data_IF_763045361064
#
_entry.id   IF_763045361064
#
_cell.length_a   1.000
_cell.length_b   1.000
_cell.length_c   1.000
_cell.angle_alpha   90.00
_cell.angle_beta   90.00
_cell.angle_gamma   90.00
#
_symmetry.space_group_name_H-M   'P 1'
#
loop_
_entity.id
_entity.type
_entity.pdbx_description
1 polymer ?
#
# COMPACT_ATOMS: atom_id res chain seq x y z
N UNK A 1 1.48 -45.70 77.22
CA UNK A 1 1.69 -46.37 75.64
C UNK A 1 1.51 -45.19 74.48
N UNK A 2 2.51 -44.60 74.52
CA UNK A 2 2.76 -43.62 73.56
C UNK A 2 3.48 -44.44 72.21
N UNK A 3 3.29 -44.15 71.25
CA UNK A 3 3.67 -45.12 69.66
C UNK A 3 3.53 -44.19 68.87
N UNK A 4 4.85 -43.17 68.76
CA UNK A 4 5.19 -42.77 67.72
C UNK A 4 5.50 -43.68 66.52
N UNK A 5 5.64 -42.78 65.28
CA UNK A 5 6.48 -43.54 64.20
C UNK A 5 6.96 -42.49 63.46
N UNK A 6 8.34 -41.59 63.48
CA UNK A 6 8.57 -40.78 62.51
C UNK A 6 9.59 -41.67 61.24
N UNK A 7 9.86 -41.22 60.23
CA UNK A 7 10.45 -40.77 59.43
C UNK A 7 10.90 -41.08 58.42
N UNK A 8 10.91 -39.78 57.43
CA UNK A 8 10.87 -39.57 55.98
C UNK A 8 11.28 -38.75 55.42
N UNK A 9 12.77 -38.36 55.16
CA UNK A 9 13.24 -37.02 54.52
C UNK A 9 13.05 -37.12 53.35
N UNK A 10 13.13 -36.19 52.62
CA UNK A 10 13.91 -35.59 51.07
C UNK A 10 12.89 -34.56 50.41
N UNK A 11 13.96 -33.65 50.82
CA UNK A 11 14.40 -32.68 49.81
C UNK A 11 13.27 -32.22 49.00
N UNK A 12 13.53 -30.53 49.01
CA UNK A 12 13.39 -29.67 47.68
C UNK A 12 12.68 -28.53 47.91
N UNK A 13 12.94 -27.24 48.54
CA UNK A 13 14.64 -26.77 47.12
C UNK A 13 13.54 -25.00 47.19
N UNK A 14 14.35 -24.20 47.90
CA UNK A 14 13.62 -23.01 47.48
C UNK A 14 13.64 -22.41 46.40
N UNK A 15 12.70 -21.41 45.68
CA UNK A 15 12.66 -21.15 44.46
C UNK A 15 11.48 -19.22 44.94
N UNK A 16 12.96 -18.74 45.27
CA UNK A 16 12.94 -16.98 45.03
C UNK A 16 12.76 -16.90 43.22
N UNK A 17 12.16 -15.99 42.85
CA UNK A 17 11.86 -15.48 41.65
C UNK A 17 11.55 -13.87 41.14
N UNK A 18 11.71 -13.13 41.26
CA UNK A 18 11.16 -12.25 39.96
C UNK A 18 9.74 -11.84 39.89
N UNK A 19 8.98 -10.74 40.35
CA UNK A 19 8.32 -9.78 39.67
C UNK A 19 8.49 -9.05 38.19
N UNK A 20 7.67 -9.55 37.62
CA UNK A 20 7.32 -9.08 36.27
C UNK A 20 7.21 -7.30 36.12
N UNK A 21 7.87 -6.32 35.88
CA UNK A 21 7.96 -5.10 36.19
C UNK A 21 7.30 -4.97 34.64
N UNK A 22 5.65 -4.11 34.59
CA UNK A 22 5.08 -3.48 33.51
C UNK A 22 5.98 -2.52 32.89
N UNK A 23 6.40 -3.50 32.01
CA UNK A 23 7.29 -2.41 30.65
C UNK A 23 6.13 -1.97 29.88
N UNK A 24 5.41 -1.11 29.49
CA UNK A 24 4.48 -0.37 28.85
C UNK A 24 5.16 0.37 28.12
N UNK A 25 5.52 -0.22 26.78
CA UNK A 25 6.61 0.14 25.70
C UNK A 25 5.38 0.41 24.51
N UNK A 26 4.30 1.10 24.40
CA UNK A 26 3.75 1.55 23.69
C UNK A 26 4.11 2.18 21.88
N UNK A 27 4.87 1.04 21.61
CA UNK A 27 5.70 0.74 20.45
C UNK A 27 5.55 -0.19 19.31
N UNK A 28 4.67 -1.41 19.65
CA UNK A 28 4.23 -2.24 18.91
C UNK A 28 3.92 -1.45 17.30
N UNK A 29 4.36 -0.73 16.72
CA UNK A 29 4.93 -0.60 15.18
C UNK A 29 5.14 -1.87 14.69
N UNK A 30 3.74 -2.96 14.02
CA UNK A 30 3.97 -3.48 13.25
C UNK A 30 5.06 -3.51 12.38
N UNK A 31 6.31 -3.83 12.66
CA UNK A 31 7.32 -4.25 11.08
C UNK A 31 6.08 -4.53 10.33
N UNK A 32 5.64 -3.85 9.44
CA UNK A 32 5.11 -4.13 7.96
C UNK A 32 6.47 -4.61 7.20
N UNK A 33 7.07 -5.75 7.02
CA UNK A 33 7.77 -6.28 7.34
C UNK A 33 7.36 -6.41 5.38
N UNK A 34 7.54 -6.12 4.91
CA UNK A 34 7.72 -6.41 2.92
C UNK A 34 6.66 -5.35 2.58
N UNK A 35 6.50 -4.11 2.66
CA UNK A 35 5.96 -3.12 1.86
C UNK A 35 6.47 -3.55 0.73
N UNK A 36 5.95 -4.39 -0.26
CA UNK A 36 6.48 -5.14 -1.59
C UNK A 36 6.00 -3.98 -2.94
N UNK A 37 5.07 -3.30 -2.41
CA UNK A 37 4.19 -2.73 -3.75
C UNK A 37 5.63 -1.41 -4.51
N UNK A 38 5.17 -2.11 -5.35
CA UNK A 38 6.07 -1.42 -6.54
C UNK A 38 5.21 0.14 -7.36
N UNK A 39 5.72 1.22 -6.83
CA UNK A 39 5.43 2.17 -7.40
C UNK A 39 5.27 3.30 -8.19
N UNK A 40 5.13 3.53 -9.20
CA UNK A 40 5.22 4.57 -10.26
C UNK A 40 5.46 5.76 -9.82
N UNK A 41 6.85 6.51 -9.52
CA UNK A 41 7.06 7.93 -9.55
C UNK A 41 8.22 8.65 -10.37
N UNK A 42 7.97 9.60 -10.38
CA UNK A 42 9.26 10.62 -10.97
C UNK A 42 10.30 10.69 -10.21
N UNK A 43 11.09 11.21 -11.01
CA UNK A 43 12.84 11.57 -10.70
C UNK A 43 12.64 12.34 -9.74
N UNK A 44 11.77 13.40 -9.97
CA UNK A 44 11.77 14.47 -8.91
C UNK A 44 11.22 14.27 -7.59
N UNK A 45 10.11 13.42 -7.35
CA UNK A 45 9.48 12.49 -6.32
C UNK A 45 10.72 11.95 -5.67
N UNK A 46 11.39 11.17 -6.27
CA UNK A 46 12.55 10.33 -5.97
C UNK A 46 13.75 11.09 -4.81
N UNK A 47 14.34 12.52 -5.70
CA UNK A 47 14.78 13.44 -4.99
C UNK A 47 14.15 14.57 -3.86
N UNK A 48 12.82 14.48 -3.87
CA UNK A 48 12.42 15.22 -2.96
C UNK A 48 11.98 14.16 -1.30
N UNK A 49 12.13 12.85 -1.85
CA UNK A 49 11.35 12.20 -0.86
C UNK A 49 11.96 12.46 0.61
N UNK A 50 11.51 11.98 1.31
CA UNK A 50 12.11 12.65 2.99
C UNK A 50 12.27 11.12 3.52
N UNK A 51 13.11 10.92 4.60
CA UNK A 51 13.22 10.38 5.07
C UNK A 51 13.75 10.28 7.12
N UNK A 52 12.84 9.88 7.63
CA UNK A 52 13.31 10.30 8.88
C UNK A 52 14.35 9.94 9.70
N UNK A 53 14.96 8.80 9.73
CA UNK A 53 16.42 8.91 9.75
C UNK A 53 17.23 7.74 8.65
N UNK A 54 18.44 7.62 9.13
CA UNK A 54 19.40 6.74 8.03
C UNK A 54 18.55 5.60 7.77
N UNK A 55 18.03 4.60 8.37
CA UNK A 55 17.45 3.30 8.44
C UNK A 55 16.21 3.76 8.21
N UNK A 56 15.39 4.28 8.13
CA UNK A 56 13.98 4.26 7.89
C UNK A 56 13.96 4.07 6.36
N UNK A 57 12.51 3.45 6.11
CA UNK A 57 11.69 3.64 4.70
C UNK A 57 11.79 5.30 3.98
N UNK A 58 11.95 5.57 3.02
CA UNK A 58 11.98 6.57 2.10
C UNK A 58 10.55 6.48 1.99
N UNK A 59 10.03 8.34 1.88
CA UNK A 59 8.29 8.81 2.17
C UNK A 59 8.29 9.40 1.26
N UNK A 60 7.15 8.81 0.52
CA UNK A 60 6.27 10.20 -0.91
C UNK A 60 5.16 9.96 -0.60
N UNK A 61 4.78 11.28 -0.78
CA UNK A 61 3.30 12.14 -0.31
C UNK A 61 2.82 11.21 0.98
N UNK A 62 3.61 11.32 2.00
CA UNK A 62 2.86 11.00 3.70
C UNK A 62 2.89 9.18 3.49
N UNK A 63 3.33 9.10 2.69
CA UNK A 63 3.36 6.52 2.78
C UNK A 63 4.60 6.77 2.53
N UNK A 64 5.04 5.38 3.32
CA UNK A 64 6.48 4.45 2.54
C UNK A 64 6.51 4.10 1.24
N UNK A 65 7.84 4.06 0.55
CA UNK A 65 7.95 3.89 -0.32
C UNK A 65 9.22 2.25 -0.13
N UNK A 66 8.81 1.29 -0.85
CA UNK A 66 9.06 0.25 -0.92
C UNK A 66 10.21 -0.37 -2.33
N UNK A 67 9.67 -0.49 -3.27
CA UNK A 67 9.92 -0.31 -4.81
C UNK A 67 9.23 0.55 -5.02
N UNK A 68 10.16 0.62 -6.34
CA UNK A 68 9.75 2.23 -7.37
C UNK A 68 10.21 1.94 -8.74
N UNK A 69 9.49 2.39 -9.93
CA UNK A 69 10.23 1.83 -10.89
C UNK A 69 9.64 3.27 -11.72
N UNK A 70 10.64 3.60 -12.84
CA UNK A 70 10.48 5.05 -13.47
C UNK A 70 10.81 5.19 -14.56
N UNK A 71 10.90 5.66 -15.80
CA UNK A 71 10.72 5.65 -17.17
C UNK A 71 11.33 6.89 -17.60
N UNK A 72 12.99 6.55 -18.32
CA UNK A 72 13.62 8.14 -18.65
C UNK A 72 14.38 7.93 -19.36
N UNK A 73 15.59 8.94 -20.48
CA UNK A 73 16.09 8.87 -20.95
C UNK A 73 17.90 8.61 -20.50
N UNK A 74 18.20 7.57 -21.32
CA UNK A 74 19.66 7.30 -20.19
C UNK A 74 20.78 8.88 -21.21
N UNK A 75 21.36 9.41 -20.22
CA UNK A 75 22.05 10.38 -20.53
C UNK A 75 23.57 10.06 -20.34
N UNK A 76 24.24 8.73 -19.63
CA UNK A 76 25.31 8.15 -19.70
C UNK A 76 25.07 6.96 -18.82
N UNK A 77 26.56 6.16 -19.34
CA UNK A 77 26.54 4.74 -19.19
C UNK A 77 27.95 4.57 -18.26
N UNK A 78 28.18 4.26 -17.19
CA UNK A 78 29.44 3.87 -16.63
C UNK A 78 29.61 2.58 -16.41
N UNK A 79 30.31 1.69 -16.69
CA UNK A 79 30.61 0.48 -16.40
C UNK A 79 31.62 0.12 -15.93
N UNK A 80 31.85 -0.32 -14.87
CA UNK A 80 32.73 -1.10 -13.64
C UNK A 80 32.47 -2.47 -13.62
N UNK A 81 33.78 -3.03 -13.03
CA UNK A 81 33.82 -4.80 -12.97
C UNK A 81 32.76 -5.18 -11.81
N UNK A 82 32.29 -4.51 -10.96
CA UNK A 82 31.28 -4.55 -10.07
C UNK A 82 29.50 -3.83 -10.28
N UNK A 83 29.69 -3.40 -11.09
CA UNK A 83 28.02 -2.48 -11.51
C UNK A 83 28.33 -1.44 -12.64
N UNK A 84 27.11 -1.44 -13.01
CA UNK A 84 26.99 -0.31 -14.35
C UNK A 84 26.03 0.76 -13.37
N UNK A 85 26.52 1.66 -14.00
CA UNK A 85 25.82 3.23 -13.67
C UNK A 85 25.42 4.09 -14.50
N UNK A 86 23.92 4.25 -14.15
CA UNK A 86 23.16 4.97 -15.67
C UNK A 86 23.06 6.17 -14.90
N UNK A 87 22.76 7.36 -15.58
CA UNK A 87 22.37 8.45 -15.27
C UNK A 87 21.17 8.90 -16.34
N UNK A 88 19.93 9.11 -15.43
CA UNK A 88 18.59 9.02 -16.21
C UNK A 88 17.99 10.00 -15.73
N UNK A 89 17.30 10.78 -17.09
CA UNK A 89 16.68 11.86 -17.26
C UNK A 89 15.31 12.03 -17.87
N UNK A 90 14.39 11.88 -16.50
CA UNK A 90 12.76 12.17 -17.16
C UNK A 90 12.11 13.54 -17.08
N UNK A 91 13.13 14.29 -17.54
CA UNK A 91 12.63 15.70 -17.77
C UNK A 91 12.03 16.57 -16.35
N UNK A 92 11.96 15.86 -15.49
CA UNK A 92 11.55 15.92 -14.19
C UNK A 92 13.08 15.99 -12.78
N UNK A 93 13.81 15.70 -13.53
CA UNK A 93 15.03 15.41 -12.91
C UNK A 93 16.07 14.51 -12.98
N UNK A 94 17.16 14.69 -12.72
CA UNK A 94 18.13 13.52 -13.25
C UNK A 94 18.44 12.78 -11.83
N UNK A 95 18.97 11.25 -12.39
CA UNK A 95 19.33 10.39 -10.83
C UNK A 95 20.07 9.72 -11.05
N UNK A 96 20.99 9.08 -10.33
CA UNK A 96 22.28 7.57 -10.53
C UNK A 96 21.14 6.94 -10.45
N UNK A 97 21.43 5.55 -11.36
CA UNK A 97 21.11 4.16 -11.23
C UNK A 97 22.04 3.25 -11.02
N UNK A 98 22.22 2.76 -10.01
CA UNK A 98 23.07 1.54 -9.99
C UNK A 98 22.78 0.26 -10.23
N UNK A 99 23.24 -0.80 -10.78
CA UNK A 99 22.75 -1.95 -11.27
C UNK A 99 24.31 -2.91 -10.82
N UNK A 100 23.90 -3.89 -9.72
CA UNK A 100 25.18 -4.92 -9.21
C UNK A 100 25.33 -5.80 -10.52
N UNK A 101 26.45 -5.85 -10.53
CA UNK A 101 26.48 -7.14 -11.43
C UNK A 101 27.18 -8.35 -10.56
N UNK A 102 26.20 -9.65 -10.56
CA UNK A 102 26.27 -10.52 -9.84
C UNK A 102 27.30 -11.54 -10.56
N UNK A 103 28.53 -12.02 -10.31
CA UNK A 103 29.02 -12.81 -10.67
C UNK A 103 28.42 -14.14 -11.48
N UNK A 104 27.45 -14.46 -10.57
CA UNK A 104 26.47 -15.44 -11.14
C UNK A 104 25.76 -15.51 -11.82
N UNK A 105 25.26 -14.01 -12.30
CA UNK A 105 24.64 -13.58 -13.83
C UNK A 105 24.99 -12.76 -14.86
N UNK A 106 26.52 -12.89 -14.24
CA UNK A 106 27.26 -12.02 -15.87
C UNK A 106 27.40 -12.48 -16.85
N UNK A 107 26.66 -13.81 -16.54
CA UNK A 107 26.52 -14.43 -18.48
C UNK A 107 25.11 -13.81 -19.17
N UNK A 108 24.51 -13.45 -18.02
CA UNK A 108 22.81 -12.85 -18.44
C UNK A 108 23.34 -11.20 -19.14
N UNK A 109 24.25 -10.62 -18.28
CA UNK A 109 25.32 -8.98 -19.11
C UNK A 109 26.20 -9.05 -19.75
N UNK A 110 26.26 -10.30 -20.11
CA UNK A 110 26.92 -10.22 -21.64
C UNK A 110 26.57 -9.36 -22.50
N UNK A 111 27.10 -8.36 -22.54
CA UNK A 111 27.09 -7.11 -23.59
C UNK A 111 27.07 -7.35 -25.34
N UNK A 112 27.76 -8.90 -25.40
CA UNK A 112 27.84 -9.48 -26.43
C UNK A 112 26.85 -10.24 -27.03
N UNK A 113 25.39 -10.34 -26.92
CA UNK A 113 23.99 -10.93 -27.34
C UNK A 113 23.64 -10.51 -27.89
N UNK A 114 23.67 -10.55 -29.30
CA UNK A 114 22.75 -9.45 -29.87
C UNK A 114 21.58 -9.26 -30.24
N UNK A 115 20.80 -10.40 -29.65
CA UNK A 115 19.55 -10.78 -29.85
C UNK A 115 18.78 -9.91 -28.44
N UNK A 116 19.40 -9.57 -26.91
CA UNK A 116 19.06 -8.49 -26.22
C UNK A 116 18.92 -7.50 -26.67
N UNK A 117 17.75 -6.64 -26.48
CA UNK A 117 17.26 -4.92 -26.87
C UNK A 117 18.56 -4.64 -25.84
N UNK A 118 19.51 -3.87 -26.03
CA UNK A 118 20.53 -3.21 -24.77
C UNK A 118 19.92 -1.65 -24.56
N UNK A 119 20.55 -1.21 -23.06
CA UNK A 119 19.95 0.03 -22.71
C UNK A 119 21.66 0.58 -23.63
N UNK A 120 20.82 1.83 -24.37
CA UNK A 120 21.66 2.77 -24.88
C UNK A 120 21.97 4.23 -24.55
N UNK A 121 22.83 4.48 -24.85
CA UNK A 121 23.08 6.38 -24.29
C UNK A 121 22.18 7.30 -25.56
N UNK A 122 21.17 8.09 -24.45
CA UNK A 122 20.38 8.75 -25.32
C UNK A 122 18.71 7.46 -25.55
N UNK A 123 19.02 6.40 -25.66
CA UNK A 123 18.01 5.84 -25.29
C UNK A 123 16.75 5.57 -24.09
N UNK A 124 15.64 5.33 -24.30
CA UNK A 124 14.91 5.41 -23.09
C UNK A 124 14.95 4.08 -22.14
N UNK A 125 14.89 3.71 -21.12
CA UNK A 125 15.13 2.89 -19.80
C UNK A 125 14.15 2.59 -18.81
N UNK A 126 13.40 1.72 -18.74
CA UNK A 126 12.52 1.60 -17.24
C UNK A 126 13.65 0.61 -16.12
N UNK A 127 13.37 1.69 -15.10
CA UNK A 127 14.36 1.00 -14.12
C UNK A 127 13.58 0.35 -12.70
N UNK A 128 13.71 -0.46 -12.15
CA UNK A 128 13.01 -0.80 -11.29
C UNK A 128 14.19 -1.26 -10.36
N UNK A 129 14.15 -0.71 -9.02
CA UNK A 129 14.74 -0.44 -7.88
C UNK A 129 13.78 0.11 -6.69
N UNK A 130 15.25 0.60 -5.47
CA UNK A 130 14.62 0.94 -4.51
C UNK A 130 15.60 2.44 -4.45
N UNK A 131 15.12 3.68 -3.80
CA UNK A 131 15.75 4.43 -3.64
C UNK A 131 16.90 4.36 -2.15
N UNK A 132 17.94 4.81 -2.20
CA UNK A 132 19.13 4.54 -1.40
C UNK A 132 19.86 5.97 -1.51
N UNK A 133 20.28 6.79 -0.56
CA UNK A 133 21.26 7.63 -0.11
C UNK A 133 22.51 7.28 0.73
N UNK A 134 23.58 8.20 0.06
CA UNK A 134 25.15 7.79 0.54
C UNK A 134 25.69 9.04 0.30
N UNK A 135 26.48 9.61 1.50
CA UNK A 135 27.03 10.91 0.89
C UNK A 135 26.44 11.91 0.80
N UNK A 136 25.00 12.25 1.28
CA UNK A 136 24.14 13.25 1.13
C UNK A 136 23.47 13.30 -0.24
N UNK A 137 23.77 12.05 -1.03
CA UNK A 137 23.44 11.78 -2.88
C UNK A 137 22.77 10.60 -2.86
N UNK A 138 21.43 11.04 -3.47
CA UNK A 138 20.35 9.94 -3.82
C UNK A 138 20.82 9.67 -4.96
N UNK A 139 20.42 8.22 -5.15
CA UNK A 139 20.82 7.08 -6.22
C UNK A 139 19.69 6.12 -6.10
N UNK A 140 19.31 5.55 -7.56
CA UNK A 140 18.63 3.99 -7.26
C UNK A 140 19.56 2.66 -7.16
N UNK A 141 19.32 2.09 -6.13
CA UNK A 141 20.32 0.56 -6.15
C UNK A 141 18.92 -0.34 -7.18
N UNK A 142 19.15 -0.68 -8.09
CA UNK A 142 18.11 -1.04 -9.15
C UNK A 142 18.71 -2.69 -9.43
N UNK A 143 17.39 -3.14 -9.51
CA UNK A 143 17.54 -4.97 -9.60
C UNK A 143 17.19 -4.81 -11.55
N UNK A 144 16.51 -4.62 -11.91
CA UNK A 144 16.90 -4.48 -13.42
C UNK A 144 16.29 -3.09 -14.03
N UNK A 145 17.16 -3.32 -15.15
CA UNK A 145 16.71 -2.03 -16.05
C UNK A 145 16.87 -2.36 -17.36
N UNK A 146 16.03 -2.42 -17.97
CA UNK A 146 15.53 -2.65 -19.34
C UNK A 146 14.90 -1.21 -20.27
N UNK A 147 15.71 -1.50 -21.40
CA UNK A 147 15.41 -0.27 -22.77
C UNK A 147 14.13 -0.54 -23.01
N UNK A 148 13.45 0.74 -23.59
CA UNK A 148 11.96 0.70 -23.47
C UNK A 148 12.29 0.82 -25.32
N UNK A 149 11.14 -0.16 -25.97
CA UNK A 149 11.05 -0.22 -27.28
C UNK A 149 9.84 0.74 -27.75
N UNK A 150 9.25 1.05 -26.74
CA UNK A 150 7.83 1.76 -27.47
C UNK A 150 7.48 3.08 -26.42
N UNK A 151 7.32 4.08 -27.38
CA UNK A 151 7.62 5.36 -26.96
C UNK A 151 5.90 5.72 -25.80
N UNK A 152 4.93 5.13 -26.15
CA UNK A 152 3.92 4.83 -25.31
C UNK A 152 3.80 4.71 -24.00
N UNK A 153 5.20 3.64 -23.56
CA UNK A 153 5.56 3.35 -22.35
C UNK A 153 5.69 4.38 -21.69
N UNK A 154 6.35 5.15 -21.65
CA UNK A 154 6.84 6.48 -21.28
C UNK A 154 5.95 7.73 -21.02
N UNK A 155 4.78 8.07 -21.95
CA UNK A 155 3.70 8.38 -21.38
C UNK A 155 2.52 7.91 -20.81
N UNK A 156 2.71 6.69 -20.93
CA UNK A 156 1.83 5.82 -19.87
C UNK A 156 2.31 5.98 -18.37
N UNK A 157 3.77 5.76 -18.57
CA UNK A 157 4.81 6.05 -16.67
C UNK A 157 4.25 6.85 -16.12
N UNK A 158 4.47 8.46 -16.93
CA UNK A 158 3.92 9.95 -16.54
C UNK A 158 2.18 9.61 -15.90
N UNK A 159 1.62 9.11 -16.55
CA UNK A 159 -0.18 9.28 -15.97
C UNK A 159 -0.19 8.40 -15.10
N UNK A 160 0.57 6.86 -14.86
CA UNK A 160 0.45 6.20 -13.74
C UNK A 160 0.89 6.93 -12.54
N UNK A 161 2.01 7.35 -12.76
CA UNK A 161 2.85 8.51 -11.83
C UNK A 161 1.86 9.57 -10.86
N UNK A 162 1.21 10.16 -12.09
CA UNK A 162 0.29 11.43 -11.53
C UNK A 162 -1.14 10.32 -11.13
N UNK A 163 -1.55 9.91 -11.75
CA UNK A 163 -2.55 9.29 -10.72
C UNK A 163 -2.30 8.29 -9.87
N UNK A 164 -1.01 7.73 -9.61
CA UNK A 164 -1.01 7.10 -7.87
C UNK A 164 -0.55 8.61 -6.94
N UNK A 165 0.17 10.09 -7.86
CA UNK A 165 0.36 11.04 -6.84
C UNK A 165 -0.70 11.53 -6.35
N UNK A 166 -1.95 11.39 -7.13
CA UNK A 166 -3.07 12.48 -7.00
C UNK A 166 -3.87 11.24 -5.72
N UNK A 167 -3.70 10.43 -5.75
CA UNK A 167 -4.06 8.95 -5.11
C UNK A 167 -3.33 9.26 -3.23
N UNK A 168 -2.72 9.58 -3.57
CA UNK A 168 -1.98 9.72 -1.78
C UNK A 168 -2.05 10.99 -1.81
N UNK A 169 -2.00 11.93 -2.18
CA UNK A 169 -2.32 13.57 -2.28
C UNK A 169 -3.68 14.12 -1.79
N UNK A 170 -4.86 13.61 -2.89
CA UNK A 170 -6.19 13.75 -2.24
C UNK A 170 -6.85 12.81 -1.74
N UNK A 171 -6.64 11.61 -1.94
CA UNK A 171 -6.86 10.37 -1.89
C UNK A 171 -8.01 9.77 -2.47
N UNK A 172 -8.57 8.71 -2.66
CA UNK A 172 -9.52 8.00 -3.58
C UNK A 172 -10.28 8.96 -4.97
N UNK A 173 -10.84 8.78 -5.46
CA UNK A 173 -11.49 9.82 -6.47
C UNK A 173 -13.07 9.27 -5.95
N UNK A 174 -13.54 10.38 -5.69
CA UNK A 174 -15.06 10.26 -4.73
C UNK A 174 -15.09 9.89 -3.57
N UNK A 175 -13.76 9.91 -2.49
CA UNK A 175 -13.79 9.74 -1.05
C UNK A 175 -14.00 11.38 -0.78
N UNK A 176 -14.78 11.65 0.13
CA UNK A 176 -14.81 12.41 1.05
C UNK A 176 -13.65 13.05 1.34
N UNK A 177 -13.01 14.25 1.73
CA UNK A 177 -11.58 14.34 1.42
C UNK A 177 -11.67 13.84 3.16
N UNK A 178 -10.69 12.81 3.09
CA UNK A 178 -9.91 12.63 4.91
C UNK A 178 -8.42 13.35 4.86
N UNK A 179 -9.13 14.85 5.64
CA UNK A 179 -7.52 15.50 5.81
C UNK A 179 -6.29 15.32 6.45
N UNK A 180 -5.13 15.39 5.53
CA UNK A 180 -4.17 15.24 6.84
C UNK A 180 -3.02 16.10 6.69
N UNK A 181 -2.75 17.09 7.15
CA UNK A 181 -1.62 18.14 6.85
C UNK A 181 -2.16 19.20 7.34
N UNK A 182 -2.04 19.37 8.42
CA UNK A 182 -1.71 20.81 8.94
C UNK A 182 -1.49 21.93 8.67
N UNK A 183 -2.46 23.19 9.26
CA UNK A 183 -2.36 24.55 9.00
C UNK A 183 -3.51 24.95 9.54
N UNK A 184 -2.93 26.07 11.00
CA UNK A 184 -3.74 26.83 12.16
C UNK A 184 -4.94 27.84 11.72
N UNK A 185 -6.11 27.99 12.12
CA UNK A 185 -6.80 29.03 11.64
C UNK A 185 -8.58 28.96 11.96
N UNK A 186 -8.84 29.20 13.36
CA UNK A 186 -9.99 29.28 13.62
C UNK A 186 -10.88 30.76 12.76
N UNK A 187 -12.16 30.15 12.46
CA UNK A 187 -13.26 30.65 11.80
C UNK A 187 -14.54 30.81 12.27
N UNK A 188 -15.41 30.61 13.16
CA UNK A 188 -16.57 30.66 13.26
C UNK A 188 -17.82 31.22 12.24
N UNK A 189 -18.79 30.49 11.64
CA UNK A 189 -19.44 31.39 11.85
C UNK A 189 -20.87 31.07 10.54
N UNK A 190 -21.95 30.88 10.87
CA UNK A 190 -23.18 31.19 9.88
C UNK A 190 -23.44 30.19 9.15
N UNK A 191 -24.50 28.93 9.07
CA UNK A 191 -26.14 29.41 8.54
C UNK A 191 -26.23 28.84 7.57
N UNK A 192 -27.07 28.30 6.71
CA UNK A 192 -28.58 28.09 6.69
C UNK A 192 -28.40 27.90 4.91
N UNK A 193 -29.06 27.52 4.37
CA UNK A 193 -30.10 27.51 3.35
C UNK A 193 -30.11 26.70 1.69
N UNK A 194 -30.50 25.49 1.32
CA UNK A 194 -31.31 25.36 0.50
C UNK A 194 -30.58 25.05 -0.93
N UNK A 195 -31.01 23.66 -1.12
CA UNK A 195 -31.50 22.76 -2.97
C UNK A 195 -30.82 23.67 -4.29
N UNK A 196 -30.52 22.34 -4.33
CA UNK A 196 -30.37 22.54 -5.85
C UNK A 196 -29.48 21.82 -6.61
N UNK A 197 -29.40 20.79 -7.26
CA UNK A 197 -29.16 19.90 -8.19
C UNK A 197 -27.44 20.71 -8.95
N UNK A 198 -26.61 19.49 -8.34
CA UNK A 198 -25.82 19.24 -9.42
C UNK A 198 -24.63 17.66 -9.65
N UNK A 199 -25.31 17.58 -10.24
CA UNK A 199 -25.03 15.73 -10.71
C UNK A 199 -23.72 15.54 -9.85
N UNK A 200 -23.32 14.64 -9.30
CA UNK A 200 -22.21 14.60 -9.11
C UNK A 200 -21.59 13.09 -9.11
N UNK A 201 -20.64 13.31 -11.07
CA UNK A 201 -20.64 11.77 -11.95
C UNK A 201 -19.45 11.20 -11.07
N UNK A 202 -19.43 10.63 -9.65
CA UNK A 202 -18.99 9.81 -8.96
C UNK A 202 -19.82 8.25 -8.67
N UNK A 203 -20.67 8.71 -9.52
CA UNK A 203 -21.73 7.53 -9.14
C UNK A 203 -20.93 6.52 -10.84
N UNK A 204 -20.73 5.08 -10.91
CA UNK A 204 -21.21 4.19 -11.25
C UNK A 204 -22.04 4.09 -10.80
N UNK A 205 -23.50 4.61 -11.38
CA UNK A 205 -24.00 4.11 -10.37
C UNK A 205 -24.60 2.97 -9.97
N UNK A 206 -24.65 2.13 -8.44
CA UNK A 206 -25.12 1.08 -7.79
C UNK A 206 -26.54 1.57 -8.53
N UNK A 207 -27.04 -0.13 -9.40
CA UNK A 207 -28.07 0.08 -10.25
C UNK A 207 -29.41 0.34 -9.02
N UNK A 208 -30.56 1.00 -9.55
CA UNK A 208 -31.64 1.80 -8.75
C UNK A 208 -31.63 0.53 -7.90
N UNK A 209 -31.46 0.74 -6.65
CA UNK A 209 -31.58 0.07 -5.56
C UNK A 209 -32.46 0.62 -4.03
N UNK A 210 -32.90 -0.23 -3.10
CA UNK A 210 -33.76 0.28 -2.37
C UNK A 210 -32.89 1.16 -1.51
N UNK A 211 -33.09 1.49 -0.49
CA UNK A 211 -32.41 2.52 1.00
C UNK A 211 -32.13 1.36 1.70
N UNK A 212 -32.77 0.49 1.94
CA UNK A 212 -32.01 -0.60 2.91
C UNK A 212 -31.08 -1.21 2.17
N UNK A 213 -31.21 -1.61 1.47
CA UNK A 213 -29.87 -2.34 0.46
C UNK A 213 -28.21 -1.37 0.09
N UNK A 214 -28.98 -0.10 -0.30
CA UNK A 214 -27.71 0.80 0.08
C UNK A 214 -27.10 0.54 1.51
N UNK A 215 -27.84 0.66 2.77
CA UNK A 215 -27.48 0.38 4.13
C UNK A 215 -26.62 -0.87 4.53
N UNK A 216 -27.52 -1.75 3.84
CA UNK A 216 -26.80 -3.39 3.98
C UNK A 216 -25.53 -3.07 3.22
N UNK A 217 -25.07 -2.33 2.18
CA UNK A 217 -23.90 -2.77 1.10
C UNK A 217 -23.02 -1.70 1.96
N UNK A 218 -23.49 -0.33 2.55
CA UNK A 218 -22.22 0.60 3.42
C UNK A 218 -21.98 -0.26 4.97
N UNK A 219 -22.73 -1.00 5.36
CA UNK A 219 -22.26 -1.40 6.65
C UNK A 219 -21.24 -2.75 5.90
N UNK A 220 -21.58 -3.61 4.84
CA UNK A 220 -20.58 -4.45 4.03
C UNK A 220 -19.35 -3.85 4.17
N UNK A 221 -19.39 -2.60 3.93
CA UNK A 221 -17.97 -2.18 3.42
C UNK A 221 -17.50 -1.28 4.60
N UNK A 222 -18.19 -1.02 5.43
CA UNK A 222 -16.79 -0.44 6.99
C UNK A 222 -16.85 -0.92 7.82
N UNK A 223 -17.54 -2.13 8.09
CA UNK A 223 -17.07 -3.23 8.87
C UNK A 223 -16.04 -4.09 8.40
N UNK A 224 -14.96 -4.40 9.62
CA UNK A 224 -13.72 -5.24 9.13
C UNK A 224 -14.31 -6.95 9.12
N UNK A 225 -14.28 -7.45 7.86
CA UNK A 225 -14.89 -8.54 7.77
C UNK A 225 -13.92 -9.50 7.73
N UNK A 226 -14.31 -10.73 8.35
CA UNK A 226 -13.46 -12.13 8.41
C UNK A 226 -13.07 -12.39 6.76
N UNK A 227 -12.91 -13.41 6.65
CA UNK A 227 -12.40 -13.68 5.59
C UNK A 227 -13.40 -14.27 4.74
N UNK A 228 -14.45 -14.35 5.52
CA UNK A 228 -15.83 -15.32 5.01
C UNK A 228 -16.81 -14.41 4.88
N UNK A 229 -16.74 -12.72 5.27
CA UNK A 229 -17.90 -11.79 4.70
C UNK A 229 -18.95 -12.05 6.40
N UNK A 230 -19.87 -11.26 5.84
CA UNK A 230 -21.20 -11.13 7.13
C UNK A 230 -22.37 -11.83 7.11
N UNK A 231 -22.72 -12.24 8.33
CA UNK A 231 -23.96 -13.16 8.51
C UNK A 231 -25.09 -12.08 8.92
N UNK A 232 -26.17 -12.28 7.83
CA UNK A 232 -27.51 -11.62 8.01
C UNK A 232 -28.06 -11.19 9.09
N UNK A 233 -27.65 -11.79 10.52
CA UNK A 233 -28.56 -11.60 11.81
C UNK A 233 -27.32 -10.63 12.29
N UNK A 234 -26.10 -10.29 11.48
CA UNK A 234 -25.37 -9.91 12.60
C UNK A 234 -25.22 -8.12 11.73
N UNK A 235 -25.68 -8.38 10.71
CA UNK A 235 -26.32 -7.18 9.64
C UNK A 235 -27.66 -6.77 10.44
N UNK A 236 -28.64 -7.35 10.64
CA UNK A 236 -29.84 -6.98 10.78
C UNK A 236 -29.99 -6.29 12.62
N UNK A 237 -28.80 -7.14 13.37
CA UNK A 237 -28.39 -6.28 14.34
C UNK A 237 -27.78 -5.22 14.38
N UNK A 238 -26.81 -4.70 13.46
CA UNK A 238 -26.69 -3.72 13.49
C UNK A 238 -26.60 -2.63 12.79
N UNK A 239 -27.97 -2.91 11.93
CA UNK A 239 -28.96 -2.01 11.14
C UNK A 239 -29.73 -1.52 11.62
N UNK A 240 -30.40 -2.75 13.22
CA UNK A 240 -31.75 -2.19 13.84
C UNK A 240 -32.75 -2.24 12.75
N UNK A 241 -32.71 -3.54 12.07
CA UNK A 241 -33.53 -3.66 10.65
C UNK A 241 -34.20 -5.02 11.13
N UNK A 242 -35.41 -5.76 10.59
CA UNK A 242 -36.17 -6.24 11.13
C UNK A 242 -35.18 -7.43 10.07
N UNK A 243 -35.26 -9.07 10.01
CA UNK A 243 -34.79 -9.20 9.07
C UNK A 243 -35.21 -10.24 7.53
N UNK A 244 -36.40 -9.84 7.98
CA UNK A 244 -37.15 -10.04 6.42
C UNK A 244 -36.72 -8.82 5.66
N UNK A 245 -36.92 -7.62 6.00
CA UNK A 245 -36.40 -6.38 5.04
C UNK A 245 -34.95 -6.35 4.55
N UNK A 246 -33.65 -7.26 5.83
CA UNK A 246 -32.34 -7.48 5.34
C UNK A 246 -32.57 -8.66 4.31
N UNK A 247 -32.98 -9.52 4.61
CA UNK A 247 -32.76 -10.66 3.02
C UNK A 247 -33.18 -10.26 2.11
N UNK A 248 -34.50 -9.18 1.87
CA UNK A 248 -35.04 -8.93 1.15
C UNK A 248 -34.00 -8.03 -0.06
N UNK A 249 -33.41 -7.01 1.25
CA UNK A 249 -31.83 -6.42 0.47
C UNK A 249 -30.83 -7.13 0.23
N UNK A 250 -30.71 -8.18 0.64
CA UNK A 250 -29.48 -9.42 0.21
C UNK A 250 -29.98 -9.45 -1.17
N UNK A 251 -30.78 -9.94 -1.10
CA UNK A 251 -31.51 -10.49 -2.45
C UNK A 251 -31.23 -9.69 -3.30
N UNK A 252 -31.67 -8.62 -3.51
CA UNK A 252 -31.20 -7.06 -4.26
C UNK A 252 -30.21 -6.78 -4.69
N UNK A 253 -29.40 -7.10 -3.91
CA UNK A 253 -28.19 -6.70 -3.80
C UNK A 253 -26.99 -7.75 -4.53
N UNK A 254 -27.65 -9.18 -4.39
CA UNK A 254 -26.60 -10.38 -4.99
C UNK A 254 -27.31 -10.74 -6.55
N UNK A 255 -28.65 -9.89 -7.01
CA UNK A 255 -28.86 -9.80 -8.42
C UNK A 255 -28.27 -8.71 -9.02
N UNK A 256 -27.89 -7.72 -8.42
CA UNK A 256 -27.06 -6.23 -9.06
C UNK A 256 -25.46 -7.02 -9.23
N UNK A 257 -25.11 -8.07 -8.39
CA UNK A 257 -23.62 -8.52 -8.45
C UNK A 257 -22.84 -7.59 -7.73
N UNK A 258 -23.19 -6.94 -7.03
CA UNK A 258 -22.28 -6.21 -5.95
C UNK A 258 -21.65 -6.83 -4.55
N UNK A 259 -22.55 -8.11 -4.45
CA UNK A 259 -22.24 -9.12 -3.50
C UNK A 259 -22.19 -10.58 -3.73
N UNK A 260 -21.36 -11.29 -3.25
CA UNK A 260 -21.84 -12.54 -3.13
C UNK A 260 -21.78 -13.20 -1.92
N UNK A 261 -22.63 -14.65 -2.18
CA UNK A 261 -22.75 -15.26 -1.06
C UNK A 261 -21.52 -16.67 -0.94
N UNK A 262 -20.88 -16.62 0.22
CA UNK A 262 -19.58 -17.24 0.82
C UNK A 262 -19.42 -18.86 1.00
N UNK A 263 -19.88 -18.74 2.84
CA UNK A 263 -20.19 -19.90 3.21
C UNK A 263 -21.42 -19.98 3.47
N UNK A 264 -22.73 -19.52 3.25
CA UNK A 264 -23.55 -20.23 2.84
C UNK A 264 -24.85 -19.06 2.04
N UNK A 265 -26.47 -19.25 2.13
CA UNK A 265 -26.88 -17.99 1.19
C UNK A 265 -27.16 -17.19 2.50
N UNK A 266 -27.05 -16.81 3.85
CA UNK A 266 -27.05 -15.63 4.02
C UNK A 266 -25.80 -15.08 4.75
N UNK A 267 -24.72 -15.30 4.77
CA UNK A 267 -23.10 -14.88 4.57
C UNK A 267 -22.81 -14.20 3.06
N UNK A 268 -22.51 -12.98 3.61
CA UNK A 268 -22.69 -12.17 1.85
C UNK A 268 -20.95 -11.16 2.60
N UNK A 269 -19.99 -11.27 1.51
CA UNK A 269 -18.91 -10.50 0.82
C UNK A 269 -19.39 -9.55 -0.37
N UNK A 270 -18.27 -8.38 -0.22
CA UNK A 270 -18.50 -7.41 -1.22
C UNK A 270 -17.52 -8.04 -2.50
N UNK A 271 -17.78 -8.10 -3.75
CA UNK A 271 -17.58 -7.82 -5.22
C UNK A 271 -16.21 -7.06 -5.39
N UNK A 272 -14.91 -6.88 -4.69
CA UNK A 272 -13.99 -5.64 -4.80
C UNK A 272 -13.82 -6.05 -6.54
N UNK A 273 -13.94 -5.11 -7.73
CA UNK A 273 -13.12 -4.79 -8.97
C UNK A 273 -12.41 -4.08 -8.95
#
# INVERSE_FOLDING_TARGET
>A
MDSGYGYGSSYGGGGGGFMPGETSSPSGRRSDGNNTTLRPITIKQALDATQQHPEADFHIDGADVGNIYFVGQVRNISTQSTNVTYRIDDGTGEIEVKQWIDSATADTMDTNDPKKSQVVNNGYAKVFGKIKMFGNKRFVGSHCVRPVSNLNEVHCHFLEATAVHLFFTKGPVGGAGSAGGAGAGAGAGGADATMGGVDDYSARGLPAMSPVAKRVYHLLKTEPQSNEGLHAQLIAAKLSLPMPDVARAGDELLTSGVIFSTVDEQTWAILEY
#
